data_IF_036273524497
#
_entry.id   IF_036273524497
#
_cell.length_a   1.000
_cell.length_b   1.000
_cell.length_c   1.000
_cell.angle_alpha   90.00
_cell.angle_beta   90.00
_cell.angle_gamma   90.00
#
_symmetry.space_group_name_H-M   'P 1'
#
loop_
_entity.id
_entity.type
_entity.pdbx_description
1 polymer ?
#
# COMPACT_ATOMS: atom_id res chain seq x y z
N UNK A 1 3.82 -32.96 -17.22
CA UNK A 1 3.54 -31.67 -16.56
C UNK A 1 4.15 -31.35 -15.36
N UNK A 2 5.73 -31.36 -15.22
CA UNK A 2 5.76 -30.40 -13.67
C UNK A 2 5.27 -29.11 -13.65
N UNK A 3 4.95 -28.99 -12.22
CA UNK A 3 3.83 -28.00 -11.74
C UNK A 3 5.00 -26.61 -11.48
N UNK A 4 5.16 -25.41 -12.25
CA UNK A 4 5.99 -24.67 -11.91
C UNK A 4 5.37 -23.63 -10.70
N UNK A 5 5.92 -24.20 -9.28
CA UNK A 5 6.05 -23.07 -7.89
C UNK A 5 6.40 -22.31 -8.48
N UNK A 6 5.45 -21.27 -9.28
CA UNK A 6 5.62 -19.50 -9.30
C UNK A 6 5.40 -18.83 -8.25
N UNK A 7 6.16 -18.86 -7.02
CA UNK A 7 6.29 -18.39 -6.00
C UNK A 7 7.05 -16.97 -5.85
N UNK A 8 5.50 -16.43 -6.74
CA UNK A 8 6.21 -14.79 -7.34
C UNK A 8 6.73 -14.38 -5.98
N UNK A 9 8.27 -13.48 -6.43
CA UNK A 9 9.05 -12.61 -5.54
C UNK A 9 8.02 -11.45 -5.62
N UNK A 10 7.77 -10.92 -4.18
CA UNK A 10 7.07 -10.10 -4.37
C UNK A 10 8.17 -8.82 -4.65
N UNK A 11 7.94 -8.62 -5.67
CA UNK A 11 8.83 -7.30 -6.11
C UNK A 11 8.85 -6.25 -4.87
N UNK A 12 10.19 -5.85 -4.69
CA UNK A 12 10.29 -4.27 -3.72
C UNK A 12 9.07 -3.75 -3.62
N UNK A 13 8.89 -3.37 -5.16
CA UNK A 13 7.55 -2.26 -4.85
C UNK A 13 6.42 -2.91 -4.50
N UNK A 14 5.57 -4.22 -4.88
CA UNK A 14 4.63 -4.38 -4.19
C UNK A 14 4.83 -4.36 -2.99
N UNK A 15 5.61 -5.30 -2.61
CA UNK A 15 5.64 -4.87 -0.91
C UNK A 15 5.42 -3.68 -0.38
N UNK A 16 6.00 -2.69 -0.38
CA UNK A 16 6.42 -1.12 -0.30
C UNK A 16 4.99 -0.56 -0.69
N UNK A 17 4.56 -0.48 -1.75
CA UNK A 17 3.17 -0.32 -2.12
C UNK A 17 2.00 -0.88 -1.21
N UNK A 18 1.91 -2.24 -1.03
CA UNK A 18 1.28 -2.80 0.31
C UNK A 18 1.05 -2.22 1.82
N UNK A 19 2.42 -1.94 2.05
CA UNK A 19 3.03 -1.56 3.46
C UNK A 19 2.24 -0.24 3.23
N UNK A 20 2.79 0.45 2.51
CA UNK A 20 2.09 2.54 2.30
C UNK A 20 0.67 2.38 2.07
N UNK A 21 -0.04 1.47 1.36
CA UNK A 21 -1.62 1.79 1.57
C UNK A 21 -2.19 1.41 2.96
N UNK A 22 -1.10 0.73 3.19
CA UNK A 22 -2.16 -0.06 4.86
C UNK A 22 -1.65 1.09 6.42
N UNK A 23 -0.36 2.07 6.08
CA UNK A 23 0.24 2.77 6.99
C UNK A 23 -0.63 3.80 7.11
N UNK A 24 -0.67 4.23 5.18
CA UNK A 24 -1.64 5.57 5.29
C UNK A 24 -2.70 5.46 5.69
N UNK A 25 -3.87 4.11 5.09
CA UNK A 25 -5.07 4.02 5.85
C UNK A 25 -5.54 4.01 7.81
N UNK A 26 -4.33 3.61 8.29
CA UNK A 26 -4.06 3.57 9.49
C UNK A 26 -3.79 5.16 10.56
N UNK A 27 -2.84 6.24 9.58
CA UNK A 27 -2.48 7.09 10.06
C UNK A 27 -3.67 7.79 9.99
N UNK A 28 -4.54 8.07 8.75
CA UNK A 28 -5.34 8.81 7.90
C UNK A 28 -7.03 8.12 8.55
N UNK A 29 -6.95 7.45 9.44
CA UNK A 29 -7.94 6.37 9.60
C UNK A 29 -9.37 7.68 10.12
N UNK A 30 -9.32 8.98 10.94
CA UNK A 30 -10.24 9.83 11.07
C UNK A 30 -10.31 10.72 10.42
N UNK A 31 -9.38 10.86 9.23
CA UNK A 31 -10.06 11.90 7.62
C UNK A 31 -10.97 10.88 7.04
N UNK A 32 -10.28 9.69 6.46
CA UNK A 32 -11.18 8.93 5.63
C UNK A 32 -12.76 8.39 6.36
N UNK A 33 -12.73 8.29 7.53
CA UNK A 33 -14.10 8.42 8.18
C UNK A 33 -14.82 9.51 8.14
N UNK A 34 -14.17 10.79 8.07
CA UNK A 34 -14.85 11.76 7.56
C UNK A 34 -14.99 11.98 6.27
N UNK A 35 -14.38 11.32 5.01
CA UNK A 35 -14.25 11.63 3.98
C UNK A 35 -15.38 10.73 3.32
N UNK A 36 -15.79 9.40 4.38
CA UNK A 36 -16.58 8.44 4.19
C UNK A 36 -18.20 8.79 4.69
N UNK A 37 -18.14 9.95 5.49
CA UNK A 37 -19.19 10.55 5.68
C UNK A 37 -20.09 11.62 5.03
N UNK A 38 -19.02 12.19 4.31
CA UNK A 38 -19.13 13.34 3.89
C UNK A 38 -20.87 12.73 2.03
N UNK A 39 -21.71 14.04 2.25
CA UNK A 39 -22.66 13.88 1.06
C UNK A 39 -22.10 13.12 -0.15
N UNK A 40 -21.42 13.57 -0.47
CA UNK A 40 -21.12 13.21 -2.51
C UNK A 40 -20.22 11.96 -2.24
N UNK A 41 -19.70 11.31 -1.20
CA UNK A 41 -18.78 10.30 -1.17
C UNK A 41 -19.91 8.87 -1.73
N UNK A 42 -19.59 8.45 -2.60
CA UNK A 42 -20.53 7.08 -3.47
C UNK A 42 -19.45 5.69 -3.21
N UNK A 43 -20.05 4.87 -3.05
CA UNK A 43 -19.36 3.83 -3.61
C UNK A 43 -18.41 3.49 -4.83
N UNK A 44 -18.54 4.50 -5.92
CA UNK A 44 -17.95 4.90 -7.23
C UNK A 44 -16.46 5.63 -6.48
N UNK A 45 -16.67 6.35 -5.43
CA UNK A 45 -15.83 7.21 -4.73
C UNK A 45 -14.22 6.04 -3.96
N UNK A 46 -14.69 4.88 -3.73
CA UNK A 46 -13.97 4.04 -3.38
C UNK A 46 -13.02 3.93 -4.62
N UNK A 47 -12.99 3.13 -5.53
CA UNK A 47 -11.85 2.98 -6.41
C UNK A 47 -10.71 4.40 -6.60
N UNK A 48 -11.44 5.58 -6.75
CA UNK A 48 -10.26 6.75 -6.60
C UNK A 48 -10.15 7.08 -5.19
N UNK A 49 -10.02 6.88 -4.41
CA UNK A 49 -9.69 7.29 -3.25
C UNK A 49 -8.45 5.81 -2.94
N UNK A 50 -8.54 4.64 -3.17
CA UNK A 50 -7.82 3.88 -3.47
C UNK A 50 -6.74 4.09 -4.25
N UNK A 51 -6.85 4.84 -5.45
CA UNK A 51 -5.98 5.03 -6.39
C UNK A 51 -5.25 6.24 -6.06
N UNK A 52 -5.94 7.66 -5.32
CA UNK A 52 -5.14 8.39 -4.75
C UNK A 52 -4.51 8.44 -3.90
N UNK A 53 -4.56 7.40 -2.87
CA UNK A 53 -3.67 7.21 -1.46
C UNK A 53 -2.33 6.13 -2.17
N UNK A 54 -2.66 5.32 -3.39
CA UNK A 54 -2.01 4.54 -4.22
C UNK A 54 -0.94 5.21 -4.82
N UNK A 55 -1.05 6.60 -5.10
CA UNK A 55 -0.31 7.54 -5.82
C UNK A 55 0.44 8.21 -5.43
N UNK A 56 0.59 8.52 -3.55
CA UNK A 56 1.08 8.59 -2.49
C UNK A 56 3.00 8.08 -2.67
N UNK A 57 3.03 6.83 -3.24
CA UNK A 57 4.16 6.03 -3.67
C UNK A 57 4.93 6.96 -4.07
N UNK A 58 4.70 7.75 -5.58
CA UNK A 58 5.48 8.60 -5.70
C UNK A 58 6.67 9.56 -5.26
N UNK A 59 6.19 9.91 -4.01
CA UNK A 59 7.01 10.81 -3.19
C UNK A 59 7.52 10.14 -2.76
N UNK A 60 8.14 8.92 -2.47
CA UNK A 60 9.51 8.21 -2.20
C UNK A 60 10.42 7.76 -3.16
N UNK A 61 11.48 7.92 -3.39
CA UNK A 61 12.67 7.66 -4.37
C UNK A 61 12.46 6.39 -4.25
N UNK A 62 13.39 4.99 -5.10
CA UNK A 62 13.31 3.67 -5.53
C UNK A 62 14.26 3.34 -4.04
N UNK A 63 15.75 4.14 -4.01
CA UNK A 63 16.10 3.83 -2.80
C UNK A 63 15.18 3.64 -1.13
N UNK A 64 14.14 4.30 -0.97
CA UNK A 64 14.02 4.72 -0.17
C UNK A 64 12.76 3.66 0.12
N UNK A 65 12.17 3.22 -0.72
CA UNK A 65 11.50 1.97 -1.08
C UNK A 65 12.22 0.68 -0.65
N UNK A 66 13.22 0.71 -1.13
CA UNK A 66 14.05 -0.37 -1.10
C UNK A 66 14.76 -0.48 0.35
N UNK A 67 14.87 0.53 1.13
CA UNK A 67 15.22 0.43 2.54
C UNK A 67 14.22 0.32 3.48
N UNK A 68 13.12 0.73 3.07
CA UNK A 68 11.80 0.18 4.03
C UNK A 68 11.51 -1.13 4.01
N UNK A 69 11.61 -1.59 2.49
CA UNK A 69 11.30 -3.20 2.32
C UNK A 69 12.55 -3.72 2.84
N UNK A 70 13.59 -3.56 2.83
CA UNK A 70 14.42 -4.41 3.64
C UNK A 70 14.28 -4.05 5.44
N UNK A 71 13.91 -3.21 5.92
CA UNK A 71 13.55 -2.96 7.32
C UNK A 71 12.49 -4.21 7.60
N UNK A 72 11.42 -4.63 6.61
CA UNK A 72 10.19 -4.71 6.49
C UNK A 72 10.87 -6.65 6.50
N UNK A 73 11.40 -6.95 5.73
CA UNK A 73 11.96 -8.09 5.74
C UNK A 73 12.10 -8.71 7.03
N UNK A 74 13.14 -7.93 7.50
CA UNK A 74 14.56 -8.48 8.82
C UNK A 74 13.78 -8.24 10.22
N UNK A 75 12.87 -6.85 10.06
CA UNK A 75 12.04 -7.66 11.56
C UNK A 75 10.67 -8.35 11.78
N UNK A 76 10.56 -9.11 10.15
CA UNK A 76 9.80 -10.78 10.09
C UNK A 76 10.47 -11.66 10.50
N UNK A 77 12.11 -11.31 11.07
CA UNK A 77 12.54 -12.53 11.58
C UNK A 77 12.61 -12.88 13.36
N UNK A 78 11.39 -12.57 14.03
CA UNK A 78 10.98 -12.87 15.12
C UNK A 78 10.17 -13.82 15.36
#
# INVERSE_FOLDING_TARGET
MPQEDGIQSSQPRATFESYYLQKSTQELAEDLDKVRGADDFKADSIPFLVHALQQGTVQFSQADRERVTGILRDGKKV
#
